data_IF_446327345784
#
_entry.id   IF_446327345784
#
_cell.length_a   1.000
_cell.length_b   1.000
_cell.length_c   1.000
_cell.angle_alpha   90.00
_cell.angle_beta   90.00
_cell.angle_gamma   90.00
#
_symmetry.space_group_name_H-M   'P 1'
#
loop_
_entity.id
_entity.type
_entity.pdbx_description
1 polymer ?
#
# COMPACT_ATOMS: atom_id res chain seq x y z
N UNK A 1 -5.40 3.41 67.36
CA UNK A 1 -6.21 4.03 66.23
C UNK A 1 -4.72 3.63 65.10
N UNK A 2 -5.32 2.36 63.87
CA UNK A 2 -4.33 2.13 62.81
C UNK A 2 -4.37 2.76 61.71
N UNK A 3 -3.49 4.22 61.31
CA UNK A 3 -3.99 4.43 59.98
C UNK A 3 -2.15 4.80 59.20
N UNK A 4 -1.89 3.49 58.87
CA UNK A 4 -0.39 3.73 58.01
C UNK A 4 0.07 2.17 57.41
N UNK A 5 -1.34 2.58 55.88
CA UNK A 5 -0.93 1.22 55.08
C UNK A 5 -1.40 1.58 53.66
N UNK A 6 -1.85 2.65 53.31
CA UNK A 6 -2.79 2.80 51.95
C UNK A 6 -2.04 3.14 50.97
N UNK A 7 -0.79 4.20 51.37
CA UNK A 7 -0.66 4.52 49.87
C UNK A 7 0.57 3.88 49.08
N UNK A 8 1.16 2.73 49.17
CA UNK A 8 2.23 1.97 48.71
C UNK A 8 1.64 1.08 47.95
N UNK A 9 0.31 0.75 48.36
CA UNK A 9 -0.53 -0.20 47.21
C UNK A 9 -0.82 0.26 45.91
N UNK A 10 -1.58 1.70 46.39
CA UNK A 10 -1.72 2.18 44.57
C UNK A 10 -0.33 2.42 43.61
N UNK A 11 0.54 2.97 43.85
CA UNK A 11 2.13 2.73 43.20
C UNK A 11 2.74 1.20 42.72
N UNK A 12 2.46 0.75 43.15
CA UNK A 12 2.45 -0.77 43.08
C UNK A 12 1.43 -1.76 41.82
N UNK A 13 0.18 -1.30 42.08
CA UNK A 13 -0.78 -1.31 40.99
C UNK A 13 -0.68 -0.48 39.19
N UNK A 14 -0.62 0.75 40.11
CA UNK A 14 -0.31 1.44 38.50
C UNK A 14 0.95 1.10 37.64
N UNK A 15 2.04 0.84 38.51
CA UNK A 15 3.29 0.36 37.86
C UNK A 15 3.16 -1.13 36.90
N UNK A 16 2.44 -2.47 38.16
CA UNK A 16 2.21 -3.08 37.42
C UNK A 16 1.04 -3.05 36.21
N UNK A 17 0.33 -2.54 35.90
CA UNK A 17 -0.25 -1.84 35.32
C UNK A 17 0.25 -0.90 33.93
N UNK A 18 1.12 -0.55 33.75
CA UNK A 18 1.85 0.50 33.47
C UNK A 18 3.09 -1.00 32.85
N UNK A 19 3.90 -1.59 32.91
CA UNK A 19 4.41 -2.93 33.12
C UNK A 19 3.75 -3.93 32.03
N UNK A 20 2.42 -4.53 32.68
CA UNK A 20 1.84 -5.50 31.83
C UNK A 20 1.29 -4.60 30.50
N UNK A 21 0.72 -3.52 30.51
CA UNK A 21 0.47 -2.75 29.33
C UNK A 21 1.10 -2.41 28.09
N UNK A 22 2.53 -2.38 28.77
CA UNK A 22 4.44 -2.09 27.43
C UNK A 22 4.50 -3.29 27.34
N UNK A 23 4.25 -4.46 27.74
CA UNK A 23 4.36 -6.00 27.85
C UNK A 23 3.61 -6.16 26.53
N UNK A 24 2.15 -6.03 26.58
CA UNK A 24 1.08 -6.33 25.74
C UNK A 24 1.19 -5.45 24.38
N UNK A 25 1.79 -4.30 24.60
CA UNK A 25 2.02 -3.36 23.12
C UNK A 25 3.44 -4.24 22.78
N UNK A 26 4.42 -4.90 23.34
CA UNK A 26 5.72 -5.21 22.77
C UNK A 26 5.10 -6.57 21.90
N UNK A 27 4.38 -7.27 22.82
CA UNK A 27 3.92 -9.04 22.49
C UNK A 27 2.85 -8.51 20.86
N UNK A 28 2.47 -7.32 20.71
CA UNK A 28 1.34 -7.28 19.83
C UNK A 28 2.28 -6.95 18.49
N UNK A 29 3.73 -5.72 19.07
CA UNK A 29 4.43 -5.29 17.81
C UNK A 29 5.24 -6.46 17.08
N UNK A 30 5.66 -7.57 18.41
CA UNK A 30 6.15 -8.39 17.87
C UNK A 30 5.41 -9.47 16.36
N UNK A 31 4.41 -9.69 17.21
CA UNK A 31 3.13 -10.47 16.15
C UNK A 31 2.71 -10.00 14.67
N UNK A 32 2.78 -8.40 14.77
CA UNK A 32 2.63 -7.77 14.06
C UNK A 32 3.73 -7.83 12.98
N UNK A 33 5.07 -7.70 13.07
CA UNK A 33 6.43 -7.80 12.78
C UNK A 33 6.27 -9.35 12.42
N UNK A 34 6.15 -10.23 12.83
CA UNK A 34 5.91 -11.37 12.29
C UNK A 34 4.98 -11.99 11.27
N UNK A 35 3.94 -11.76 11.50
CA UNK A 35 3.08 -11.59 10.46
C UNK A 35 3.61 -10.60 9.01
N UNK A 36 3.92 -9.38 9.10
CA UNK A 36 4.22 -8.81 8.27
C UNK A 36 5.52 -9.50 7.19
N UNK A 37 6.52 -9.98 7.57
CA UNK A 37 7.28 -11.00 7.61
C UNK A 37 7.44 -11.87 6.89
N UNK A 38 5.86 -12.91 7.34
CA UNK A 38 5.19 -14.10 6.64
C UNK A 38 4.68 -13.75 5.40
N UNK A 39 4.08 -12.54 4.77
CA UNK A 39 3.80 -11.98 4.25
C UNK A 39 5.03 -11.82 2.99
N UNK A 40 6.11 -10.94 3.47
CA UNK A 40 7.30 -10.87 2.66
C UNK A 40 7.73 -12.09 2.14
N UNK A 41 7.69 -13.34 2.77
CA UNK A 41 8.03 -14.59 2.19
C UNK A 41 6.82 -15.34 1.31
N UNK A 42 5.80 -14.79 1.42
CA UNK A 42 4.71 -15.17 0.85
C UNK A 42 5.04 -14.77 -0.76
N UNK A 43 5.63 -13.14 -0.21
CA UNK A 43 5.43 -12.73 -2.27
C UNK A 43 6.98 -13.06 -2.32
N UNK A 44 7.81 -13.68 -2.14
CA UNK A 44 9.26 -14.34 -2.43
C UNK A 44 8.84 -15.02 -3.16
N UNK A 45 8.06 -16.18 -2.55
CA UNK A 45 7.71 -17.57 -2.64
C UNK A 45 7.13 -17.72 -4.71
N UNK A 46 6.20 -16.40 -4.51
CA UNK A 46 5.35 -15.96 -5.57
C UNK A 46 6.12 -16.05 -7.03
N UNK A 47 7.35 -14.56 -6.61
CA UNK A 47 7.97 -14.57 -7.27
C UNK A 47 9.49 -15.76 -7.58
N UNK A 48 9.68 -16.27 -7.24
CA UNK A 48 10.38 -17.61 -7.17
C UNK A 48 9.86 -18.78 -8.20
N UNK A 49 8.47 -19.08 -7.54
CA UNK A 49 7.68 -19.88 -8.58
C UNK A 49 7.10 -19.26 -9.76
N UNK A 50 7.22 -18.07 -10.33
CA UNK A 50 7.24 -17.44 -11.74
C UNK A 50 8.38 -18.20 -12.24
N UNK A 51 9.43 -17.21 -11.38
CA UNK A 51 10.99 -17.52 -12.10
C UNK A 51 11.04 -18.95 -12.75
N UNK A 52 10.64 -19.98 -11.75
CA UNK A 52 10.94 -21.33 -11.69
C UNK A 52 10.19 -21.88 -13.36
N UNK A 53 9.00 -20.90 -13.27
CA UNK A 53 7.93 -21.39 -14.70
C UNK A 53 8.27 -20.78 -16.24
N UNK A 54 9.65 -19.73 -16.18
CA UNK A 54 10.21 -18.64 -17.30
C UNK A 54 9.39 -17.89 -17.03
N UNK A 55 8.40 -17.10 -16.02
CA UNK A 55 7.58 -16.29 -16.12
C UNK A 55 7.93 -14.77 -15.26
N UNK A 56 6.99 -14.17 -15.02
CA UNK A 56 7.12 -13.08 -14.26
C UNK A 56 5.48 -12.33 -13.90
N UNK A 57 5.29 -11.54 -12.84
CA UNK A 57 4.38 -11.02 -12.31
C UNK A 57 3.78 -9.63 -13.96
N UNK A 58 4.91 -9.29 -14.13
CA UNK A 58 4.34 -8.05 -15.16
C UNK A 58 4.01 -9.10 -16.54
N UNK A 59 4.57 -10.44 -17.11
CA UNK A 59 4.06 -10.96 -18.20
C UNK A 59 2.56 -11.96 -17.66
N UNK A 60 2.33 -11.85 -16.27
CA UNK A 60 1.00 -12.93 -15.41
C UNK A 60 0.02 -11.52 -15.88
N UNK A 61 0.26 -10.33 -15.58
CA UNK A 61 -0.69 -9.28 -15.54
C UNK A 61 -1.35 -9.01 -16.98
N UNK A 62 -0.05 -8.85 -17.73
CA UNK A 62 -0.45 -8.92 -19.33
C UNK A 62 -1.26 -9.90 -19.80
N UNK A 63 -1.17 -10.99 -19.49
CA UNK A 63 -2.10 -12.17 -20.04
C UNK A 63 -1.55 -12.35 -21.59
N UNK A 64 -0.56 -12.13 -21.80
CA UNK A 64 -0.23 -12.40 -23.13
C UNK A 64 -0.65 -11.38 -24.34
N UNK A 65 -1.09 -10.15 -23.63
CA UNK A 65 -0.96 -9.31 -24.42
C UNK A 65 0.38 -8.37 -24.54
N UNK A 66 0.76 -7.69 -25.63
CA UNK A 66 2.26 -7.09 -25.93
C UNK A 66 2.45 -6.03 -24.87
N UNK A 67 3.29 -6.16 -24.34
CA UNK A 67 3.76 -4.67 -23.55
C UNK A 67 4.06 -3.75 -24.42
N UNK A 68 3.60 -2.34 -23.71
CA UNK A 68 3.62 -0.86 -24.69
C UNK A 68 3.75 -0.13 -23.38
N UNK A 69 4.76 0.64 -24.00
CA UNK A 69 5.59 1.67 -22.42
C UNK A 69 4.57 2.96 -23.51
N UNK A 70 2.98 2.98 -22.74
CA UNK A 70 2.37 4.19 -22.85
C UNK A 70 1.41 4.18 -21.40
N UNK A 71 1.20 5.15 -21.06
CA UNK A 71 0.51 5.71 -19.84
C UNK A 71 -1.27 5.03 -19.81
N UNK A 72 -1.70 5.30 -21.23
CA UNK A 72 -3.18 5.25 -21.44
C UNK A 72 -3.29 3.58 -21.63
N UNK A 73 -2.26 2.77 -21.93
CA UNK A 73 -2.15 1.07 -22.23
C UNK A 73 -2.53 0.68 -21.10
N UNK A 74 -3.30 0.17 -20.13
CA UNK A 74 -3.62 -0.33 -18.82
C UNK A 74 -4.01 -2.00 -19.07
N UNK A 75 -2.99 -2.59 -17.95
CA UNK A 75 -3.59 -4.39 -17.81
C UNK A 75 -3.94 -4.33 -16.83
N UNK A 76 -5.39 -5.50 -17.32
CA UNK A 76 -5.81 -6.02 -18.25
C UNK A 76 -6.50 -4.91 -19.11
N UNK A 77 -6.61 -4.74 -20.20
CA UNK A 77 -7.11 -3.99 -21.30
C UNK A 77 -8.34 -3.61 -21.54
N UNK A 78 -9.95 -4.61 -20.38
CA UNK A 78 -10.63 -3.76 -19.78
C UNK A 78 -10.77 -3.14 -18.42
N UNK A 79 -9.63 -2.23 -18.58
CA UNK A 79 -9.94 -1.21 -17.41
C UNK A 79 -9.40 -1.65 -16.32
N UNK A 80 -8.42 -2.95 -16.19
CA UNK A 80 -8.18 -3.00 -14.62
C UNK A 80 -9.20 -4.42 -14.25
N UNK A 81 -8.77 -4.82 -12.92
CA UNK A 81 -9.14 -5.68 -12.21
C UNK A 81 -10.06 -4.77 -11.15
N UNK A 82 -11.63 -4.97 -10.95
CA UNK A 82 -12.49 -4.50 -10.27
C UNK A 82 -13.18 -5.47 -9.49
N UNK A 83 -12.80 -5.77 -7.78
CA UNK A 83 -13.64 -6.23 -6.92
C UNK A 83 -15.03 -5.26 -6.75
N UNK A 84 -16.02 -5.82 -7.34
CA UNK A 84 -17.45 -5.15 -7.21
C UNK A 84 -17.95 -5.10 -5.40
N UNK A 85 -17.14 -6.33 -4.82
CA UNK A 85 -17.64 -6.99 -3.85
C UNK A 85 -17.03 -6.18 -2.83
N UNK A 86 -15.70 -5.72 -2.47
CA UNK A 86 -14.77 -4.93 -1.65
C UNK A 86 -14.95 -3.79 -2.36
N UNK A 87 -14.82 -3.67 -3.45
CA UNK A 87 -14.69 -1.83 -4.15
C UNK A 87 -13.33 -1.67 -4.04
N UNK A 88 -12.72 -2.39 -3.93
CA UNK A 88 -11.14 -2.51 -4.75
C UNK A 88 -10.87 -3.10 -5.42
N UNK A 89 -10.25 -2.32 -6.64
CA UNK A 89 -9.59 -2.31 -8.16
C UNK A 89 -7.90 -1.67 -8.33
N UNK A 90 -7.13 -2.75 -9.43
CA UNK A 90 -6.16 -2.41 -9.80
C UNK A 90 -6.00 -2.36 -10.88
N UNK A 91 -4.65 -1.51 -11.80
CA UNK A 91 -4.54 -1.88 -13.34
C UNK A 91 -3.02 -1.75 -13.62
N UNK A 92 -2.69 -2.45 -14.03
CA UNK A 92 -1.19 -2.05 -14.40
C UNK A 92 -0.71 -1.47 -15.77
N UNK A 93 0.36 -0.25 -15.39
CA UNK A 93 0.93 0.50 -16.77
C UNK A 93 2.07 0.60 -16.85
N UNK A 94 2.68 0.95 -17.68
CA UNK A 94 4.41 1.49 -17.85
C UNK A 94 4.36 2.96 -18.75
N UNK A 95 5.13 3.72 -17.84
CA UNK A 95 5.37 5.05 -18.98
C UNK A 95 6.64 5.77 -18.49
N UNK A 96 7.13 5.45 -17.25
CA UNK A 96 8.30 6.14 -16.45
C UNK A 96 9.98 4.45 -16.53
N UNK A 97 10.72 5.78 -16.75
CA UNK A 97 12.11 4.98 -17.21
C UNK A 97 12.84 4.33 -16.34
N UNK A 98 12.23 5.10 -15.37
CA UNK A 98 12.90 4.09 -13.95
C UNK A 98 12.67 2.95 -13.57
N UNK A 99 11.51 2.43 -13.61
CA UNK A 99 10.63 1.19 -13.49
C UNK A 99 10.30 0.43 -15.11
N UNK A 100 10.09 -0.81 -14.81
CA UNK A 100 9.11 -1.70 -16.15
C UNK A 100 7.85 -1.05 -16.15
N UNK A 101 7.31 -0.67 -15.25
CA UNK A 101 5.93 -0.27 -15.09
C UNK A 101 5.40 -0.73 -13.73
N UNK A 102 3.98 -0.21 -13.01
CA UNK A 102 4.05 -0.23 -12.27
C UNK A 102 2.09 -0.24 -11.98
N UNK A 103 1.51 -0.88 -11.11
CA UNK A 103 0.38 -1.41 -10.98
C UNK A 103 -0.13 -0.16 -10.16
N UNK A 104 -1.41 0.51 -10.33
CA UNK A 104 -2.37 1.68 -9.22
C UNK A 104 -3.27 0.69 -8.79
N UNK A 105 -3.54 1.37 -7.67
CA UNK A 105 -4.65 0.25 -6.72
C UNK A 105 -5.28 1.90 -6.03
N UNK A 106 -7.07 1.13 -6.02
CA UNK A 106 -7.70 2.15 -5.79
C UNK A 106 -8.98 1.58 -4.38
N UNK A 107 -9.57 2.26 -3.59
CA UNK A 107 -10.72 1.84 -3.32
C UNK A 107 -11.83 2.92 -4.05
N UNK A 108 -12.98 2.07 -3.92
CA UNK A 108 -14.63 3.04 -4.34
C UNK A 108 -14.51 3.55 -2.84
N UNK A 109 -15.15 4.68 -3.32
CA UNK A 109 -16.17 5.52 -2.15
C UNK A 109 -17.55 5.24 -2.64
N UNK A 110 -18.29 5.51 -1.22
CA UNK A 110 -19.78 5.18 -1.31
C UNK A 110 -20.12 6.22 -2.40
N UNK A 111 -19.77 7.26 -2.57
CA UNK A 111 -20.67 7.98 -3.77
C UNK A 111 -20.03 7.22 -5.55
N UNK A 112 -19.17 6.55 -5.43
CA UNK A 112 -18.55 5.73 -6.55
C UNK A 112 -16.87 6.23 -6.88
N UNK A 113 -17.10 7.27 -6.49
CA UNK A 113 -15.68 8.08 -6.53
C UNK A 113 -14.17 6.99 -5.92
N UNK A 114 -13.55 7.41 -7.07
CA UNK A 114 -11.87 6.22 -6.87
C UNK A 114 -11.17 7.00 -5.90
N UNK A 115 -10.43 6.55 -4.94
CA UNK A 115 -9.73 7.21 -4.15
C UNK A 115 -8.68 6.07 -4.32
N UNK A 116 -7.41 7.00 -4.72
CA UNK A 116 -5.96 5.90 -5.19
C UNK A 116 -4.96 5.93 -3.63
N UNK A 117 -4.68 4.48 -3.23
CA UNK A 117 -4.38 4.02 -2.24
C UNK A 117 -2.45 4.51 -2.57
N UNK A 118 -2.14 3.30 -2.98
CA UNK A 118 -0.35 3.18 -3.68
C UNK A 118 0.10 2.93 -4.73
N UNK A 119 0.72 3.58 -5.93
CA UNK A 119 1.58 3.00 -6.64
C UNK A 119 2.61 1.81 -5.91
N UNK A 120 2.62 0.72 -6.97
CA UNK A 120 3.14 -0.75 -6.87
C UNK A 120 4.25 -0.60 -8.01
N UNK A 121 6.10 -0.18 -7.78
CA UNK A 121 6.69 -0.09 -8.84
C UNK A 121 7.45 -1.53 -8.98
N UNK A 122 7.77 -1.93 -10.43
CA UNK A 122 7.95 -2.69 -10.86
C UNK A 122 9.28 -3.02 -11.38
N UNK A 123 10.18 -3.76 -11.48
CA UNK A 123 11.65 -3.91 -12.55
C UNK A 123 11.24 -5.08 -13.53
N UNK A 124 12.02 -5.49 -14.44
CA UNK A 124 11.68 -6.06 -15.84
C UNK A 124 12.16 -7.78 -15.39
N UNK A 125 11.98 -7.82 -14.36
CA UNK A 125 12.39 -9.33 -13.62
C UNK A 125 11.35 -9.52 -12.93
N UNK A 126 9.88 -8.56 -13.11
CA UNK A 126 8.65 -8.50 -12.07
C UNK A 126 9.10 -8.80 -10.89
N UNK A 127 10.14 -7.85 -10.22
CA UNK A 127 10.38 -7.68 -8.87
C UNK A 127 9.67 -6.31 -7.96
N UNK A 128 9.39 -6.02 -6.74
CA UNK A 128 8.89 -5.10 -6.40
C UNK A 128 9.91 -3.91 -6.01
N UNK A 129 10.07 -2.92 -6.53
CA UNK A 129 10.81 -2.32 -6.30
C UNK A 129 11.06 -0.44 -5.96
N UNK A 130 9.67 -0.49 -5.58
CA UNK A 130 8.99 0.57 -4.66
C UNK A 130 7.42 0.63 -4.50
N UNK A 131 7.07 1.92 -3.65
CA UNK A 131 5.99 1.94 -3.24
C UNK A 131 5.69 3.68 -3.45
N UNK A 132 4.93 3.79 -3.70
CA UNK A 132 4.57 5.36 -4.05
C UNK A 132 3.10 5.98 -3.62
N UNK A 133 2.83 7.48 -3.26
CA UNK A 133 1.55 8.68 -3.26
C UNK A 133 1.77 9.12 -4.94
N UNK A 134 0.68 9.13 -4.95
CA UNK A 134 0.50 10.04 -6.44
C UNK A 134 -0.49 10.76 -6.43
N UNK A 135 0.22 12.56 -7.18
CA UNK A 135 -0.84 13.49 -7.02
C UNK A 135 -2.11 13.18 -7.85
N UNK A 136 -3.45 13.28 -7.50
CA UNK A 136 -4.42 13.69 -7.91
C UNK A 136 -4.94 13.67 -9.38
N UNK A 137 -3.82 14.69 -10.06
CA UNK A 137 -4.19 14.88 -11.33
C UNK A 137 -4.13 13.45 -12.06
N UNK A 138 -2.80 12.89 -11.63
CA UNK A 138 -2.87 11.55 -12.65
C UNK A 138 -3.41 10.34 -12.58
N UNK A 139 -4.60 9.97 -11.52
CA UNK A 139 -5.98 9.45 -11.33
C UNK A 139 -7.21 10.16 -11.54
N UNK A 140 -7.30 11.46 -11.50
CA UNK A 140 -8.39 11.99 -11.04
C UNK A 140 -9.15 11.52 -10.14
N UNK A 141 -8.38 11.10 -8.72
CA UNK A 141 -9.25 10.62 -7.59
C UNK A 141 -9.96 11.55 -7.14
N UNK A 142 -10.29 10.76 -5.82
CA UNK A 142 -10.96 11.60 -4.89
C UNK A 142 -9.47 12.16 -3.57
N UNK A 143 -9.52 13.04 -3.55
CA UNK A 143 -8.40 13.20 -2.45
C UNK A 143 -8.88 13.12 -1.01
N UNK A 144 -8.81 12.39 0.28
CA UNK A 144 -8.84 11.95 1.07
C UNK A 144 -7.61 11.81 2.16
N UNK A 145 -7.67 12.31 3.29
CA UNK A 145 -6.66 12.72 4.44
C UNK A 145 -6.08 11.43 4.76
N UNK A 146 -4.77 11.31 4.74
CA UNK A 146 -3.87 10.00 5.52
C UNK A 146 -4.72 9.02 6.15
N UNK A 147 -5.38 9.96 7.59
CA UNK A 147 -5.86 8.54 8.14
C UNK A 147 -7.46 7.60 7.51
N UNK A 148 -7.89 8.63 6.55
CA UNK A 148 -8.94 7.41 5.71
C UNK A 148 -8.20 6.81 4.71
N UNK A 149 -7.02 7.00 4.26
CA UNK A 149 -6.12 6.11 3.17
C UNK A 149 -5.96 4.71 4.39
N UNK A 150 -5.45 5.06 5.61
CA UNK A 150 -5.22 3.95 5.96
C UNK A 150 -5.93 3.12 6.73
N UNK A 151 -7.00 3.67 6.95
CA UNK A 151 -8.33 3.13 6.94
C UNK A 151 -8.75 1.70 5.92
N UNK A 152 -8.55 2.52 4.64
CA UNK A 152 -8.55 1.82 3.36
C UNK A 152 -7.73 0.50 3.04
N UNK A 153 -6.61 1.03 3.21
CA UNK A 153 -5.01 0.43 3.11
C UNK A 153 -5.48 -0.61 3.91
N UNK A 154 -5.91 -1.14 4.80
CA UNK A 154 -5.11 -1.91 6.36
C UNK A 154 -6.23 -2.96 5.76
N UNK A 155 -7.54 -2.52 5.31
CA UNK A 155 -8.98 -3.11 4.91
C UNK A 155 -8.53 -3.96 3.51
N UNK A 156 -7.45 -3.42 2.68
CA UNK A 156 -7.36 -3.51 1.12
C UNK A 156 -7.34 -5.44 0.69
N UNK A 157 -8.61 -5.87 -0.04
CA UNK A 157 -8.30 -7.13 -0.37
C UNK A 157 -9.13 -7.55 -1.28
N UNK A 158 -8.35 -7.76 -2.89
CA UNK A 158 -9.01 -8.17 -3.92
C UNK A 158 -9.23 -9.67 -4.10
N UNK A 159 -9.99 -10.05 -4.53
CA UNK A 159 -10.69 -11.73 -4.62
C UNK A 159 -9.19 -12.23 -5.89
N UNK A 160 -9.00 -13.12 -5.38
CA UNK A 160 -7.73 -13.50 -6.29
C UNK A 160 -8.25 -14.19 -7.40
N UNK A 161 -9.67 -14.87 -7.17
CA UNK A 161 -10.77 -15.34 -8.58
C UNK A 161 -10.89 -14.70 -9.66
N UNK A 162 -10.80 -13.25 -9.56
CA UNK A 162 -11.10 -12.30 -10.01
C UNK A 162 -10.00 -11.96 -11.56
N UNK A 163 -8.67 -12.80 -11.28
CA UNK A 163 -8.12 -13.23 -12.22
C UNK A 163 -7.81 -14.15 -13.00
N UNK A 164 -7.02 -14.31 -14.00
CA UNK A 164 -6.75 -15.74 -14.62
C UNK A 164 -5.21 -16.30 -14.15
N UNK A 165 -4.31 -15.58 -13.53
CA UNK A 165 -3.46 -15.84 -12.64
C UNK A 165 -3.72 -15.47 -11.16
N UNK A 166 -3.88 -15.84 -10.36
CA UNK A 166 -4.16 -15.83 -8.77
C UNK A 166 -3.03 -14.88 -8.60
N UNK A 167 -2.22 -15.30 -8.32
CA UNK A 167 -1.07 -14.95 -8.03
C UNK A 167 -0.81 -13.34 -8.31
N UNK A 168 -1.25 -12.93 -9.11
CA UNK A 168 -1.06 -11.31 -9.41
C UNK A 168 -1.96 -10.81 -8.28
N UNK A 169 -2.78 -11.16 -8.02
CA UNK A 169 -3.55 -10.77 -6.87
C UNK A 169 -3.78 -10.65 -5.87
N UNK A 170 -2.64 -11.93 -5.39
CA UNK A 170 -2.27 -12.86 -4.02
C UNK A 170 -0.80 -11.81 -3.78
N UNK A 171 0.34 -11.72 -4.88
CA UNK A 171 1.06 -10.62 -4.83
C UNK A 171 0.64 -9.20 -4.31
N UNK A 172 -0.44 -8.21 -4.84
CA UNK A 172 -0.56 -6.95 -4.71
C UNK A 172 -1.16 -7.08 -3.02
N UNK A 173 -2.64 -7.83 -2.93
CA UNK A 173 -2.99 -8.71 -1.29
C UNK A 173 -1.68 -8.45 -0.79
N UNK A 174 -0.64 -9.05 -0.59
CA UNK A 174 0.45 -9.30 -0.20
C UNK A 174 1.08 -7.97 0.30
N UNK A 175 1.70 -7.50 -0.68
CA UNK A 175 1.86 -6.18 -0.15
C UNK A 175 1.43 -5.02 0.63
N UNK A 176 0.31 -5.07 0.70
CA UNK A 176 -0.71 -4.09 1.62
C UNK A 176 -0.43 -4.90 3.30
N UNK A 177 -0.90 -6.29 3.34
CA UNK A 177 -0.21 -6.43 4.80
C UNK A 177 1.60 -6.73 4.92
N UNK A 178 2.28 -6.93 3.88
CA UNK A 178 4.03 -6.73 4.14
C UNK A 178 4.64 -5.42 4.51
N UNK A 179 4.11 -4.10 3.91
CA UNK A 179 4.24 -2.99 4.08
C UNK A 179 3.32 -2.34 4.56
N UNK A 180 2.57 -2.86 5.79
CA UNK A 180 1.77 -1.68 6.32
C UNK A 180 1.74 -0.89 6.56
N UNK A 181 3.72 -0.46 7.62
CA UNK A 181 3.91 0.59 8.09
C UNK A 181 4.63 1.17 7.09
N UNK A 182 5.39 1.18 6.23
CA UNK A 182 5.58 1.71 5.16
C UNK A 182 4.32 2.60 4.13
N UNK A 183 3.67 2.08 3.80
CA UNK A 183 2.33 2.59 3.25
C UNK A 183 1.70 3.44 4.06
N UNK A 184 2.04 3.31 5.58
CA UNK A 184 0.97 4.45 6.28
C UNK A 184 2.08 5.46 6.63
N UNK A 185 3.48 5.59 6.61
CA UNK A 185 4.63 6.44 6.52
C UNK A 185 4.37 7.28 5.36
N UNK A 186 3.75 6.63 3.79
CA UNK A 186 3.93 7.38 2.49
C UNK A 186 2.94 8.07 2.68
N UNK A 187 1.50 7.92 3.33
CA UNK A 187 0.62 8.43 3.31
C UNK A 187 0.82 9.83 4.05
N UNK A 188 1.37 9.89 5.28
CA UNK A 188 1.73 10.64 6.11
C UNK A 188 2.66 11.67 5.31
N UNK A 189 3.44 11.35 4.64
CA UNK A 189 4.77 12.17 4.12
C UNK A 189 3.58 12.80 2.91
N UNK A 190 2.53 11.95 1.99
CA UNK A 190 1.95 12.78 1.12
C UNK A 190 1.60 14.10 1.96
N UNK A 191 0.63 13.95 2.95
CA UNK A 191 0.00 14.90 3.25
C UNK A 191 1.08 15.95 3.72
N UNK A 192 2.15 15.80 4.58
CA UNK A 192 3.02 16.58 4.80
C UNK A 192 3.73 17.64 3.54
N UNK A 193 3.60 16.66 1.99
CA UNK A 193 4.25 17.44 1.21
C UNK A 193 3.54 18.74 0.74
N UNK A 194 1.86 18.03 0.90
CA UNK A 194 0.62 18.86 -0.06
C UNK A 194 0.58 20.54 1.05
N UNK A 195 0.72 20.03 2.43
CA UNK A 195 1.00 21.30 3.38
C UNK A 195 2.02 21.99 3.24
N UNK A 196 3.38 21.57 2.93
CA UNK A 196 4.33 22.14 2.58
C UNK A 196 4.23 22.97 1.37
N UNK A 197 3.58 22.21 0.30
CA UNK A 197 3.40 22.76 -1.02
C UNK A 197 2.37 23.89 -1.44
N UNK A 198 1.33 23.90 -0.09
CA UNK A 198 -0.03 24.95 0.10
C UNK A 198 1.03 26.36 0.63
N UNK A 199 1.80 25.99 1.44
CA UNK A 199 2.57 27.23 2.02
C UNK A 199 4.13 27.91 1.70
N UNK A 200 4.53 27.04 0.66
CA UNK A 200 5.37 27.40 0.04
C UNK A 200 4.90 28.24 -1.49
N UNK A 201 4.03 27.24 -2.35
CA UNK A 201 3.61 28.02 -3.33
C UNK A 201 1.87 28.72 -3.82
N UNK A 202 1.88 29.58 -3.90
CA UNK A 202 0.30 30.40 -3.90
C UNK A 202 -0.21 29.50 -5.03
N UNK A 203 0.04 28.26 -5.14
CA UNK A 203 -1.18 27.35 -6.51
C UNK A 203 -1.62 26.44 -5.88
N UNK A 204 -2.37 25.68 -6.46
CA UNK A 204 -3.37 24.07 -6.45
C UNK A 204 -2.70 23.01 -6.39
N UNK A 205 -1.83 22.40 -5.48
CA UNK A 205 -1.12 21.19 -5.32
C UNK A 205 -2.07 20.33 -6.01
N UNK A 206 -3.25 19.91 -6.42
CA UNK A 206 -3.32 18.88 -6.54
C UNK A 206 -3.76 18.98 -7.65
N UNK A 207 -3.42 19.83 -9.09
CA UNK A 207 -3.34 19.99 -10.23
C UNK A 207 -1.80 20.14 -11.01
N UNK A 208 -0.64 20.27 -10.21
CA UNK A 208 0.56 20.01 -10.80
C UNK A 208 1.43 19.41 -11.32
N UNK A 209 1.31 19.63 -12.71
CA UNK A 209 1.75 18.24 -13.48
C UNK A 209 3.47 18.19 -13.22
N UNK A 210 3.89 19.37 -12.47
CA UNK A 210 5.83 19.63 -12.27
C UNK A 210 5.67 18.13 -11.19
N UNK A 211 4.25 17.71 -10.62
CA UNK A 211 4.73 16.83 -9.57
C UNK A 211 4.00 15.49 -9.25
N UNK A 212 4.19 14.76 -9.77
CA UNK A 212 3.53 13.19 -10.25
C UNK A 212 3.48 12.39 -9.10
N UNK A 213 4.77 12.03 -8.52
CA UNK A 213 4.79 11.40 -7.12
C UNK A 213 4.75 12.18 -6.08
N UNK A 214 4.10 12.16 -4.89
CA UNK A 214 4.13 13.16 -3.51
C UNK A 214 4.74 12.36 -2.81
N UNK A 215 4.89 11.17 -2.60
CA UNK A 215 5.82 10.69 -1.60
C UNK A 215 6.20 8.81 -2.23
N UNK A 216 7.35 9.01 -1.74
CA UNK A 216 8.09 7.27 -2.60
C UNK A 216 8.87 6.25 -1.49
N UNK A 217 9.12 5.58 -1.16
CA UNK A 217 9.54 4.51 -0.44
C UNK A 217 10.40 3.41 -1.31
N UNK A 218 11.44 3.14 -1.74
CA UNK A 218 12.22 2.00 -2.56
C UNK A 218 11.97 1.21 -1.21
N UNK A 219 11.53 -0.03 -2.02
CA UNK A 219 11.26 -1.68 -1.26
C UNK A 219 12.54 -2.52 -1.74
N UNK A 220 13.54 -3.06 -0.88
CA UNK A 220 14.26 -4.19 -1.18
C UNK A 220 13.49 -5.25 -0.81
N UNK A 221 13.70 -6.61 -1.55
CA UNK A 221 13.24 -7.78 -1.37
C UNK A 221 14.27 -8.67 -0.82
#
# INVERSE_FOLDING_TARGET
MKRRQFVKSGFVLISALMVNSKLAILNAAERTANLAEDYKMKILDIIRKLKKEGSDLVTKIMNGKKYQFDAFVHYPYDGGIKDEQTGYQLFFHAHREDEYGHFHTFAKDNDGSLIHLVLISMNDKGELIGLATVNRWVTGDKFVKADRLKELSKTFQINPKLYKDERVIKFVNYIFKAYESEIDELFDQRDKWINNYAQTYYREPFEDREFEILSFKRIAL
#
